data_IF_436828153382
#
_entry.id   IF_436828153382
#
_cell.length_a   1.000
_cell.length_b   1.000
_cell.length_c   1.000
_cell.angle_alpha   90.00
_cell.angle_beta   90.00
_cell.angle_gamma   90.00
#
_symmetry.space_group_name_H-M   'P 1'
#
loop_
_entity.id
_entity.type
_entity.pdbx_description
1 polymer ?
#
# COMPACT_ATOMS: atom_id res chain seq x y z
N UNK A 1 5.23 -30.86 -5.59
CA UNK A 1 5.68 -29.77 -5.86
C UNK A 1 6.74 -29.40 -4.27
N UNK A 2 8.03 -29.49 -4.65
CA UNK A 2 9.10 -29.41 -3.43
C UNK A 2 8.53 -27.77 -3.07
N UNK A 3 8.28 -27.45 -1.59
CA UNK A 3 8.56 -26.26 -0.92
C UNK A 3 9.85 -25.45 -1.64
N UNK A 4 9.96 -24.56 -2.65
CA UNK A 4 11.21 -23.77 -2.59
C UNK A 4 11.34 -23.38 -1.22
N UNK A 5 12.85 -23.44 -1.03
CA UNK A 5 13.36 -22.78 0.37
C UNK A 5 13.33 -21.10 0.36
N UNK A 6 12.76 -20.31 0.42
CA UNK A 6 13.12 -19.05 0.47
C UNK A 6 14.72 -18.91 0.93
N UNK A 7 15.82 -17.99 0.41
CA UNK A 7 16.63 -17.61 0.94
C UNK A 7 16.77 -16.22 0.63
N UNK A 8 17.82 -15.83 1.84
CA UNK A 8 18.30 -14.39 1.67
C UNK A 8 19.83 -14.47 1.99
N UNK A 9 20.54 -15.04 0.33
CA UNK A 9 21.95 -15.22 0.26
C UNK A 9 22.47 -16.49 0.74
N UNK A 10 22.88 -16.96 1.51
CA UNK A 10 22.91 -18.23 2.59
C UNK A 10 22.03 -18.43 3.38
N UNK A 11 21.33 -17.73 4.03
CA UNK A 11 20.32 -17.98 5.33
C UNK A 11 18.87 -18.14 4.68
N UNK A 12 18.10 -19.31 5.42
CA UNK A 12 16.96 -20.23 4.81
C UNK A 12 16.06 -19.20 5.36
N UNK A 13 15.33 -18.28 5.19
CA UNK A 13 13.90 -17.90 6.24
C UNK A 13 12.97 -19.18 6.71
N UNK A 14 13.14 -18.57 7.81
CA UNK A 14 12.38 -19.57 9.24
C UNK A 14 11.15 -18.72 9.26
N UNK A 15 11.83 -18.21 9.40
CA UNK A 15 10.09 -16.80 10.37
C UNK A 15 10.27 -15.16 9.56
N UNK A 16 9.20 -15.13 9.11
CA UNK A 16 8.76 -13.15 8.38
C UNK A 16 7.44 -12.71 8.93
N UNK A 17 7.50 -11.72 9.14
CA UNK A 17 5.98 -10.99 9.49
C UNK A 17 6.23 -9.68 8.84
N UNK A 18 5.10 -9.74 8.01
CA UNK A 18 4.25 -8.65 7.14
C UNK A 18 3.98 -7.67 8.38
N UNK A 19 3.98 -6.56 8.81
CA UNK A 19 3.27 -5.29 9.32
C UNK A 19 3.76 -4.07 8.46
N UNK A 20 2.96 -3.33 8.44
CA UNK A 20 2.85 -1.60 7.18
C UNK A 20 3.70 -2.64 6.43
N UNK A 21 4.52 -0.92 6.14
CA UNK A 21 5.23 -1.20 4.25
C UNK A 21 6.76 -2.23 4.57
N UNK A 22 7.06 -2.76 5.55
CA UNK A 22 8.05 -3.52 5.75
C UNK A 22 7.58 -5.24 5.93
N UNK A 23 8.67 -6.19 5.87
CA UNK A 23 8.46 -7.39 6.12
C UNK A 23 9.62 -7.32 7.12
N UNK A 24 9.45 -8.34 8.55
CA UNK A 24 11.00 -8.35 9.06
C UNK A 24 11.01 -9.69 9.05
N UNK A 25 12.05 -10.23 8.73
CA UNK A 25 12.31 -11.68 8.74
C UNK A 25 13.57 -12.22 9.27
N UNK A 26 13.40 -13.76 10.00
CA UNK A 26 14.46 -13.91 10.75
C UNK A 26 14.95 -15.33 9.79
N UNK A 27 15.94 -15.06 9.84
CA UNK A 27 16.74 -16.27 8.45
C UNK A 27 17.76 -16.75 9.43
N UNK A 28 17.93 -18.22 8.79
CA UNK A 28 18.85 -19.63 9.61
C UNK A 28 20.28 -19.68 8.46
N UNK A 29 21.43 -19.90 8.77
CA UNK A 29 22.40 -20.53 8.24
C UNK A 29 23.65 -21.33 9.54
N UNK A 30 22.97 -22.59 9.96
CA UNK A 30 23.75 -23.22 11.16
C UNK A 30 25.12 -23.22 10.32
N UNK A 31 25.42 -23.46 9.09
CA UNK A 31 27.04 -23.36 8.82
C UNK A 31 28.00 -22.14 9.17
N UNK A 32 26.91 -21.09 8.86
CA UNK A 32 28.01 -19.83 9.14
C UNK A 32 28.15 -19.12 11.27
N UNK A 33 29.52 -18.41 11.08
CA UNK A 33 30.02 -17.87 12.83
C UNK A 33 28.59 -17.53 13.17
N UNK A 34 27.67 -16.80 12.38
CA UNK A 34 26.77 -15.90 13.13
C UNK A 34 24.96 -16.78 12.73
N UNK A 35 25.14 -17.46 12.88
CA UNK A 35 23.70 -18.73 12.24
C UNK A 35 22.22 -17.63 11.84
N UNK A 36 21.78 -16.65 12.92
CA UNK A 36 20.90 -16.08 12.96
C UNK A 36 21.09 -14.40 12.36
N UNK A 37 20.25 -14.31 11.48
CA UNK A 37 20.58 -13.29 10.59
C UNK A 37 18.83 -12.56 10.93
N UNK A 38 18.39 -11.25 11.00
CA UNK A 38 17.58 -10.27 11.39
C UNK A 38 17.37 -9.12 10.40
N UNK A 39 16.35 -9.23 9.49
CA UNK A 39 16.86 -7.59 8.54
C UNK A 39 15.51 -7.62 8.43
N UNK A 40 15.01 -6.59 7.61
CA UNK A 40 13.72 -5.63 7.00
C UNK A 40 13.71 -6.46 5.91
N UNK A 41 13.09 -7.10 4.91
CA UNK A 41 12.85 -7.17 3.77
C UNK A 41 11.35 -6.20 2.99
N UNK A 42 12.45 -5.46 2.20
CA UNK A 42 11.81 -4.55 0.85
C UNK A 42 11.20 -5.16 -0.15
N UNK A 43 10.38 -4.82 -0.90
CA UNK A 43 9.96 -5.26 -2.18
C UNK A 43 9.97 -4.00 -3.31
N UNK A 44 9.64 -2.91 -2.95
CA UNK A 44 9.36 -1.61 -3.61
C UNK A 44 10.73 -0.83 -4.19
N UNK A 45 11.45 -2.24 -4.87
CA UNK A 45 12.29 -2.10 -6.21
C UNK A 45 11.94 -2.34 -7.42
N UNK A 46 12.75 -1.78 -8.70
CA UNK A 46 12.28 -1.66 -10.16
C UNK A 46 12.25 -3.24 -10.49
N UNK A 47 12.65 -4.32 -10.19
CA UNK A 47 13.04 -5.47 -9.95
C UNK A 47 11.25 -6.19 -9.20
N UNK A 48 10.99 -6.29 -8.36
CA UNK A 48 10.31 -6.53 -7.46
C UNK A 48 10.70 -7.41 -6.43
N UNK A 49 12.10 -8.04 -6.61
CA UNK A 49 13.10 -8.89 -6.00
C UNK A 49 13.00 -8.46 -4.57
N UNK A 50 13.22 -9.70 -3.49
CA UNK A 50 13.72 -9.46 -1.97
C UNK A 50 14.60 -8.47 -1.96
N UNK A 51 14.90 -7.30 -1.18
CA UNK A 51 16.02 -6.32 -0.86
C UNK A 51 15.88 -6.40 1.43
N UNK A 52 16.78 -7.46 1.06
CA UNK A 52 17.04 -7.12 2.84
C UNK A 52 17.76 -6.03 2.97
N UNK A 53 16.98 -5.62 4.23
CA UNK A 53 18.12 -4.31 4.57
C UNK A 53 18.54 -4.18 6.50
N UNK A 54 19.31 -3.72 6.86
CA UNK A 54 19.16 -3.18 8.29
C UNK A 54 19.71 -4.90 8.54
N UNK A 55 20.15 -5.72 8.24
CA UNK A 55 20.70 -7.28 8.53
C UNK A 55 21.89 -6.79 10.07
N UNK A 56 21.38 -7.65 10.62
CA UNK A 56 21.87 -8.27 12.27
C UNK A 56 21.86 -9.64 12.40
N UNK A 57 23.20 -10.30 12.61
CA UNK A 57 23.69 -11.37 12.48
C UNK A 57 24.11 -11.82 13.79
N UNK A 58 23.29 -12.53 14.84
CA UNK A 58 24.00 -13.38 16.00
C UNK A 58 24.20 -14.52 16.42
N UNK A 59 24.95 -14.70 17.04
CA UNK A 59 25.30 -16.38 17.59
C UNK A 59 24.18 -16.90 18.34
N UNK A 60 23.22 -15.83 19.41
CA UNK A 60 22.69 -16.10 20.22
C UNK A 60 21.25 -16.09 19.24
N UNK A 61 20.36 -17.13 19.97
CA UNK A 61 19.22 -17.01 19.47
C UNK A 61 17.95 -16.44 19.91
N UNK A 62 18.47 -15.84 21.15
CA UNK A 62 17.13 -15.43 22.34
C UNK A 62 17.77 -13.88 22.00
N UNK A 63 18.75 -13.31 21.66
CA UNK A 63 19.41 -12.39 20.92
C UNK A 63 18.35 -11.80 19.74
N UNK A 64 18.87 -12.88 18.50
CA UNK A 64 18.07 -12.58 17.32
C UNK A 64 16.93 -12.55 17.36
N UNK A 65 16.02 -13.34 18.44
CA UNK A 65 14.46 -13.44 18.87
C UNK A 65 14.15 -12.11 19.12
N UNK A 66 14.96 -11.63 19.94
CA UNK A 66 14.31 -9.90 20.50
C UNK A 66 14.97 -8.63 19.25
N UNK A 67 15.97 -8.59 18.89
CA UNK A 67 15.70 -7.51 17.72
C UNK A 67 14.72 -8.37 16.71
N UNK A 68 14.01 -9.79 16.48
CA UNK A 68 13.17 -9.47 15.49
C UNK A 68 11.57 -9.09 16.41
N UNK A 69 11.33 -9.64 17.83
CA UNK A 69 9.81 -8.87 18.21
C UNK A 69 10.23 -7.13 18.28
N UNK A 70 11.50 -6.99 18.76
CA UNK A 70 11.48 -4.93 18.77
C UNK A 70 10.91 -4.96 17.09
N UNK A 71 11.63 -5.20 15.89
CA UNK A 71 11.50 -4.35 14.75
C UNK A 71 9.99 -4.65 14.43
N UNK A 72 9.38 -5.84 15.10
CA UNK A 72 7.92 -6.05 14.43
C UNK A 72 6.95 -4.82 15.13
N UNK A 73 7.36 -5.07 16.75
CA UNK A 73 6.83 -4.17 17.66
C UNK A 73 7.18 -2.31 17.06
N UNK A 74 8.36 -2.19 16.12
CA UNK A 74 8.63 -0.68 15.77
C UNK A 74 7.82 -0.55 14.53
N UNK A 75 7.27 -1.93 13.61
CA UNK A 75 6.44 -1.57 12.77
C UNK A 75 5.02 -1.52 12.99
N UNK A 76 4.31 -2.24 13.88
CA UNK A 76 2.88 -1.81 14.68
C UNK A 76 2.96 -0.31 14.89
N UNK A 77 4.09 0.28 15.79
CA UNK A 77 4.30 1.55 16.02
C UNK A 77 3.77 2.92 15.03
N UNK A 78 4.48 2.19 13.97
CA UNK A 78 5.08 3.48 13.13
C UNK A 78 3.38 3.51 12.15
N UNK A 79 3.18 1.69 11.92
CA UNK A 79 1.85 1.32 11.01
C UNK A 79 0.61 2.55 11.69
N UNK A 80 0.44 2.30 13.04
CA UNK A 80 -0.49 3.02 14.18
C UNK A 80 -0.61 4.67 13.86
N UNK A 81 0.86 5.16 14.00
CA UNK A 81 1.26 6.78 13.97
C UNK A 81 0.76 7.09 12.54
N UNK A 82 1.04 6.42 10.87
CA UNK A 82 0.66 6.62 10.15
C UNK A 82 -1.04 6.65 9.99
N UNK A 83 -1.63 5.47 10.30
CA UNK A 83 -3.06 5.19 10.34
C UNK A 83 -3.55 6.49 11.53
N UNK A 84 -2.96 7.00 12.58
CA UNK A 84 -3.20 8.08 13.21
C UNK A 84 -3.64 9.22 12.88
N UNK A 85 -3.40 9.66 11.38
CA UNK A 85 -3.30 11.08 10.40
C UNK A 85 -4.77 10.77 10.08
N UNK A 86 -5.61 9.59 9.77
CA UNK A 86 -6.39 9.91 9.76
C UNK A 86 -7.47 9.81 10.37
N UNK A 87 -8.46 10.57 11.28
CA UNK A 87 -9.05 10.58 12.35
C UNK A 87 -10.82 10.71 11.92
N UNK A 88 -10.65 9.60 10.87
CA UNK A 88 -12.25 9.64 10.85
C UNK A 88 -12.80 8.38 10.63
N UNK A 89 -14.10 7.62 10.86
CA UNK A 89 -14.52 6.16 11.23
C UNK A 89 -14.09 4.94 10.18
N UNK A 90 -13.39 4.04 10.76
CA UNK A 90 -12.92 3.02 10.22
C UNK A 90 -13.81 1.78 9.17
N UNK A 91 -14.78 2.40 9.04
CA UNK A 91 -15.96 1.85 7.93
C UNK A 91 -15.22 1.51 7.57
N UNK A 92 -14.69 0.69 6.37
CA UNK A 92 -14.54 0.51 4.74
C UNK A 92 -15.80 0.62 4.21
N UNK A 93 -15.67 0.93 3.10
CA UNK A 93 -16.70 1.40 1.87
C UNK A 93 -16.89 -0.13 1.12
N UNK A 94 -17.85 -0.34 0.68
CA UNK A 94 -18.23 -1.74 0.17
C UNK A 94 -19.07 -1.31 -1.00
N UNK A 95 -19.53 -2.31 -1.78
CA UNK A 95 -20.75 -2.48 -2.89
C UNK A 95 -22.17 -1.49 -2.87
N UNK A 96 -22.15 -1.30 -1.82
CA UNK A 96 -23.52 -0.93 -1.61
C UNK A 96 -23.23 0.71 -1.50
N UNK A 97 -22.44 1.37 -1.37
CA UNK A 97 -22.01 2.31 -1.23
C UNK A 97 -21.41 3.04 -2.82
N UNK A 98 -21.53 2.25 -3.68
CA UNK A 98 -21.40 2.55 -4.53
C UNK A 98 -22.53 2.63 -5.92
N UNK A 99 -22.51 3.33 -7.08
CA UNK A 99 -22.93 3.31 -8.48
C UNK A 99 -22.05 2.37 -8.87
N UNK A 100 -22.46 1.24 -9.35
CA UNK A 100 -21.90 -0.03 -9.87
C UNK A 100 -20.99 0.24 -10.89
N UNK A 101 -19.98 -0.43 -11.06
CA UNK A 101 -19.04 0.08 -12.11
C UNK A 101 -19.39 -0.88 -13.21
N UNK A 102 -19.37 -0.29 -14.71
CA UNK A 102 -19.56 -0.71 -16.00
C UNK A 102 -18.24 -1.27 -16.55
N UNK A 103 -17.38 -1.93 -16.59
CA UNK A 103 -15.75 -1.73 -17.09
C UNK A 103 -15.89 -0.99 -18.20
N UNK A 104 -17.00 -1.08 -19.24
CA UNK A 104 -16.84 -0.46 -20.32
C UNK A 104 -16.99 1.32 -20.25
N UNK A 105 -17.51 1.56 -19.33
CA UNK A 105 -17.57 3.27 -19.21
C UNK A 105 -16.54 3.70 -18.98
N UNK A 106 -16.70 4.81 -18.95
CA UNK A 106 -15.62 6.11 -18.59
C UNK A 106 -15.52 6.51 -16.87
N UNK A 107 -14.79 6.32 -16.07
CA UNK A 107 -15.08 6.64 -14.56
C UNK A 107 -13.75 8.19 -14.40
N UNK A 108 -13.02 8.50 -15.39
CA UNK A 108 -12.16 9.50 -15.87
C UNK A 108 -13.04 10.82 -14.84
N UNK A 109 -12.33 11.54 -14.21
CA UNK A 109 -13.18 12.60 -13.29
C UNK A 109 -14.14 11.83 -12.00
N UNK A 110 -14.31 11.25 -12.05
CA UNK A 110 -15.15 10.54 -10.72
C UNK A 110 -14.40 9.38 -9.63
N UNK A 111 -14.86 9.95 -8.46
CA UNK A 111 -14.52 9.24 -7.52
C UNK A 111 -14.89 8.25 -6.82
N UNK A 112 -14.19 6.82 -7.17
CA UNK A 112 -14.20 5.12 -7.49
C UNK A 112 -13.98 4.80 -5.81
N UNK A 113 -14.35 4.01 -5.63
CA UNK A 113 -14.34 2.75 -4.23
C UNK A 113 -13.35 1.91 -4.61
N UNK A 114 -11.98 1.70 -3.95
CA UNK A 114 -11.28 0.53 -4.31
C UNK A 114 -11.91 -0.83 -3.15
N UNK A 115 -11.66 -1.94 -3.63
CA UNK A 115 -11.70 -3.28 -2.80
C UNK A 115 -10.78 -2.84 -1.41
N UNK A 116 -11.24 -2.89 -0.55
CA UNK A 116 -10.12 -3.19 0.86
C UNK A 116 -10.10 -4.91 0.87
N UNK A 117 -10.40 -5.35 0.78
CA UNK A 117 -10.50 -6.95 1.16
C UNK A 117 -8.82 -7.43 0.50
N UNK A 118 -8.36 -7.16 -0.71
CA UNK A 118 -6.97 -7.76 -1.32
C UNK A 118 -5.71 -7.34 -0.64
N UNK A 119 -6.36 -5.93 0.32
CA UNK A 119 -4.99 -5.22 0.95
C UNK A 119 -4.80 -5.86 2.46
N UNK A 120 -3.81 -6.31 3.27
CA UNK A 120 -3.50 -6.16 4.62
C UNK A 120 -4.51 -5.26 5.58
N UNK A 121 -4.53 -6.14 6.58
CA UNK A 121 -5.77 -6.12 7.44
C UNK A 121 -4.77 -4.86 8.11
N UNK A 122 -4.40 -3.89 8.52
CA UNK A 122 -3.88 -2.66 9.08
C UNK A 122 -4.01 -1.05 7.44
N UNK A 123 -4.28 -1.95 6.29
CA UNK A 123 -4.56 -0.82 5.22
C UNK A 123 -6.15 -1.17 4.67
N UNK A 124 -6.66 -2.17 5.22
CA UNK A 124 -8.56 -2.37 5.33
C UNK A 124 -8.80 -1.18 5.57
N UNK A 125 -8.56 0.44 5.68
CA UNK A 125 -9.24 1.41 5.99
C UNK A 125 -9.57 2.35 4.84
N UNK A 126 -10.53 3.36 4.94
CA UNK A 126 -11.44 4.47 4.25
C UNK A 126 -10.15 5.26 3.50
N UNK A 127 -9.49 5.42 4.31
CA UNK A 127 -8.38 6.21 4.02
C UNK A 127 -7.63 5.68 2.71
N UNK A 128 -7.69 4.81 2.35
CA UNK A 128 -7.13 3.90 1.31
C UNK A 128 -8.33 3.49 0.30
N UNK A 129 -9.16 3.77 -0.01
CA UNK A 129 -10.23 3.40 -0.91
C UNK A 129 -10.89 4.60 -1.56
N UNK A 130 -10.59 6.24 -1.38
CA UNK A 130 -11.20 6.87 -2.35
C UNK A 130 -10.20 7.63 -3.15
N UNK A 131 -10.46 7.09 -4.21
CA UNK A 131 -9.52 7.59 -5.70
C UNK A 131 -10.14 8.70 -6.45
N UNK A 132 -9.61 9.70 -6.64
CA UNK A 132 -10.14 10.39 -7.72
C UNK A 132 -9.66 9.79 -8.81
N UNK A 133 -10.07 8.99 -10.54
CA UNK A 133 -9.75 8.98 -11.58
C UNK A 133 -9.53 9.78 -12.00
N UNK A 134 -8.65 9.66 -12.93
CA UNK A 134 -7.81 11.60 -13.83
C UNK A 134 -7.51 10.22 -15.59
N UNK A 135 -7.22 9.40 -15.15
CA UNK A 135 -6.89 8.31 -16.60
C UNK A 135 -6.30 7.10 -16.87
N UNK A 136 -5.89 6.77 -17.88
CA UNK A 136 -5.45 5.56 -18.02
C UNK A 136 -6.18 4.17 -18.95
N UNK A 137 -6.03 3.36 -19.54
CA UNK A 137 -6.83 2.43 -20.40
C UNK A 137 -7.83 1.81 -19.62
N UNK A 138 -7.74 1.64 -18.22
CA UNK A 138 -8.95 1.23 -17.73
C UNK A 138 -10.01 1.74 -17.01
N UNK A 139 -9.34 3.48 -16.85
CA UNK A 139 -10.35 4.87 -16.06
C UNK A 139 -11.29 5.05 -17.44
N UNK A 140 -10.98 4.49 -19.04
CA UNK A 140 -11.76 5.22 -20.36
C UNK A 140 -12.59 3.85 -20.44
N UNK A 141 -12.79 2.66 -19.92
CA UNK A 141 -13.19 1.60 -20.26
C UNK A 141 -12.55 1.22 -21.44
N UNK A 142 -11.69 1.07 -21.81
CA UNK A 142 -10.34 0.16 -22.85
C UNK A 142 -10.27 -0.82 -22.32
N UNK A 143 -9.47 -1.89 -23.44
CA UNK A 143 -8.75 -2.91 -23.10
C UNK A 143 -7.77 -3.64 -22.20
N UNK A 144 -7.28 -2.26 -21.02
CA UNK A 144 -6.53 -2.36 -20.38
C UNK A 144 -7.25 -2.09 -18.43
N UNK A 145 -6.68 -2.10 -17.71
CA UNK A 145 -6.84 -2.42 -16.38
C UNK A 145 -6.53 -0.96 -15.31
N UNK A 146 -5.27 -0.39 -15.92
CA UNK A 146 -4.46 0.58 -15.34
C UNK A 146 -5.53 1.90 -14.97
N UNK A 147 -5.59 2.16 -13.75
CA UNK A 147 -6.47 3.58 -13.71
C UNK A 147 -5.34 4.57 -13.04
N UNK A 148 -5.19 6.14 -13.25
CA UNK A 148 -4.28 6.17 -12.49
C UNK A 148 -5.00 7.71 -11.80
N UNK A 149 -4.37 8.27 -11.26
CA UNK A 149 -5.54 8.62 -10.14
C UNK A 149 -4.96 9.58 -8.72
N UNK A 150 -5.66 9.92 -7.75
CA UNK A 150 -5.36 10.73 -6.60
C UNK A 150 -5.98 10.36 -5.26
N UNK A 151 -4.76 9.60 -4.28
CA UNK A 151 -6.13 8.86 -3.18
C UNK A 151 -6.39 10.33 -2.41
N UNK A 152 -7.56 10.20 -2.21
CA UNK A 152 -8.38 11.23 -1.35
C UNK A 152 -7.44 11.92 -0.18
N UNK A 153 -7.02 10.86 0.59
CA UNK A 153 -6.78 10.73 1.97
C UNK A 153 -5.31 11.20 1.76
N UNK A 154 -4.80 10.78 1.01
CA UNK A 154 -2.97 11.28 1.04
C UNK A 154 -2.68 12.16 0.03
N UNK A 155 -3.12 12.41 -1.05
CA UNK A 155 -2.93 13.28 -1.47
C UNK A 155 -2.14 12.80 -2.66
N UNK A 156 -1.70 11.46 -2.55
CA UNK A 156 -0.72 11.02 -3.67
C UNK A 156 -1.51 10.22 -4.66
N UNK A 157 -0.77 10.41 -5.81
CA UNK A 157 -0.81 9.98 -7.31
C UNK A 157 -0.25 8.83 -7.44
N UNK A 158 -0.82 7.64 -7.89
CA UNK A 158 -0.44 6.43 -8.16
C UNK A 158 -1.25 5.86 -9.15
N UNK A 159 -1.00 4.16 -9.22
CA UNK A 159 -1.70 3.55 -10.39
C UNK A 159 -2.47 2.30 -9.62
N UNK A 160 -3.44 2.16 -10.20
CA UNK A 160 -4.37 0.82 -9.42
C UNK A 160 -5.02 0.23 -10.96
N UNK A 161 -5.57 -0.94 -10.07
CA UNK A 161 -6.50 -1.41 -11.34
C UNK A 161 -8.04 -1.48 -11.28
N UNK A 162 -8.34 -1.56 -12.18
CA UNK A 162 -9.62 -1.15 -12.69
C UNK A 162 -10.42 -2.59 -12.13
N UNK A 163 -9.83 -3.32 -11.99
CA UNK A 163 -10.64 -4.61 -11.00
C UNK A 163 -10.77 -4.62 -9.93
N UNK A 164 -10.02 -4.06 -9.07
CA UNK A 164 -9.76 -3.50 -7.82
C UNK A 164 -11.59 -2.62 -7.50
N UNK A 165 -11.88 -2.17 -8.30
CA UNK A 165 -12.88 -1.01 -8.24
C UNK A 165 -14.31 -1.35 -7.80
N UNK A 166 -14.99 -1.07 -6.88
CA UNK A 166 -16.32 -1.21 -6.89
C UNK A 166 -16.86 -0.69 -7.22
N UNK A 167 -17.16 0.27 -7.56
CA UNK A 167 -17.80 1.33 -8.36
C UNK A 167 -17.69 3.03 -8.21
N UNK A 168 -17.82 3.72 -8.54
CA UNK A 168 -18.18 5.33 -8.31
C UNK A 168 -18.63 5.24 -6.78
N UNK A 169 -18.39 6.10 -5.56
CA UNK A 169 -19.05 6.02 -4.89
C UNK A 169 -20.19 7.69 -4.81
N UNK A 170 -21.59 6.57 -4.11
CA UNK A 170 -22.38 7.57 -4.35
C UNK A 170 -22.54 9.06 -3.27
N UNK A 171 -23.13 9.98 -3.94
CA UNK A 171 -23.28 11.56 -3.18
C UNK A 171 -23.66 11.27 -2.02
N UNK A 172 -24.51 10.73 -1.75
CA UNK A 172 -24.73 10.58 -0.12
C UNK A 172 -23.76 9.73 0.76
N UNK A 173 -23.22 8.78 0.54
CA UNK A 173 -22.12 7.94 0.99
C UNK A 173 -20.54 8.37 1.11
N UNK A 174 -20.64 9.97 0.25
CA UNK A 174 -19.47 10.29 0.52
C UNK A 174 -19.32 11.03 1.80
N UNK A 175 -18.43 10.97 2.38
CA UNK A 175 -17.87 11.82 3.41
C UNK A 175 -16.97 13.04 3.62
N UNK A 176 -17.15 14.19 4.27
CA UNK A 176 -16.98 15.15 4.45
C UNK A 176 -16.01 15.70 3.86
N UNK A 177 -14.57 15.00 5.12
CA UNK A 177 -13.30 14.39 4.75
C UNK A 177 -13.10 14.74 3.29
N UNK A 178 -13.76 13.51 2.70
CA UNK A 178 -13.39 13.26 1.23
C UNK A 178 -14.06 14.42 0.11
N UNK A 179 -15.38 14.95 0.20
CA UNK A 179 -15.42 16.22 -0.22
C UNK A 179 -14.60 17.27 -0.57
N UNK A 180 -14.07 17.77 0.97
CA UNK A 180 -13.23 18.62 1.06
C UNK A 180 -11.72 18.41 0.14
N UNK A 181 -11.59 16.79 0.23
CA UNK A 181 -10.40 16.54 -0.13
C UNK A 181 -10.17 17.22 -1.44
N UNK A 182 -11.00 16.44 -2.32
CA UNK A 182 -11.72 16.70 -3.53
C UNK A 182 -11.71 17.69 -4.32
N UNK A 183 -12.00 18.22 -3.54
CA UNK A 183 -12.08 20.06 -4.13
C UNK A 183 -10.74 21.23 -3.75
N UNK A 184 -9.66 20.42 -3.12
CA UNK A 184 -8.65 20.66 -2.65
C UNK A 184 -7.52 20.22 -3.80
N UNK A 185 -7.70 18.94 -4.48
CA UNK A 185 -7.31 18.10 -5.72
C UNK A 185 -7.51 18.96 -6.39
N UNK A 186 -9.22 19.39 -7.09
CA UNK A 186 -9.60 19.56 -8.43
C UNK A 186 -8.99 21.42 -8.34
N UNK A 187 -8.65 21.98 -7.05
CA UNK A 187 -8.52 23.69 -6.94
C UNK A 187 -6.74 23.83 -7.02
N UNK A 188 -6.34 22.71 -6.89
CA UNK A 188 -4.52 22.60 -7.41
C UNK A 188 -4.57 22.23 -9.06
N UNK A 189 -5.37 21.76 -9.62
CA UNK A 189 -5.05 21.26 -11.30
C UNK A 189 -5.40 22.85 -11.72
N UNK A 190 -5.88 23.35 -11.18
CA UNK A 190 -6.23 24.58 -11.98
C UNK A 190 -5.67 25.93 -11.52
N UNK A 191 -4.60 26.00 -10.74
CA UNK A 191 -3.38 26.65 -10.49
C UNK A 191 -2.54 26.43 -12.08
N UNK A 192 -2.14 27.81 -12.30
CA UNK A 192 -1.05 27.65 -13.53
C UNK A 192 0.10 27.16 -12.80
N UNK A 193 0.64 26.19 -13.62
CA UNK A 193 1.96 25.69 -12.90
C UNK A 193 3.09 26.75 -13.41
N UNK A 194 3.75 27.43 -12.38
CA UNK A 194 4.46 28.88 -13.35
C UNK A 194 5.96 27.52 -13.60
N UNK A 195 5.99 27.51 -14.90
CA UNK A 195 7.12 27.16 -15.71
C UNK A 195 7.75 27.97 -15.02
N UNK A 196 8.78 27.84 -14.03
CA UNK A 196 10.21 28.76 -14.02
C UNK A 196 11.22 27.08 -14.21
N UNK A 197 11.96 27.40 -15.60
CA UNK A 197 13.07 26.70 -15.53
C UNK A 197 13.54 27.24 -17.03
N UNK A 198 14.21 28.19 -17.09
CA UNK A 198 15.06 28.66 -17.67
C UNK A 198 16.15 27.86 -17.67
N UNK A 199 17.06 27.26 -18.38
CA UNK A 199 18.59 27.10 -18.64
C UNK A 199 18.84 25.14 -18.27
#
# INVERSE_FOLDING_TARGET
MSEEKRMLGNYEVTQSIYVGDKEVVLAVDKKEQYPFLVCYCDYHNPLSAAWATEGVASDDYLEAMEIFTERVQSQIDRTRAELSKFPFDKAVFTKEHCIPDDHKSNIVGKVVVLNAEPKRYEYQHPAYQLILAEGGNGATGGRGQAVFGTCLATGERARWERYDVLGEIKPECMPDWAKEALAKVKGQEKAPKHKDLER
#
